data_IF_742444872916
#
_entry.id   IF_742444872916
#
_cell.length_a   1.000
_cell.length_b   1.000
_cell.length_c   1.000
_cell.angle_alpha   90.00
_cell.angle_beta   90.00
_cell.angle_gamma   90.00
#
_symmetry.space_group_name_H-M   'P 1'
#
loop_
_entity.id
_entity.type
_entity.pdbx_description
1 polymer ?
#
# COMPACT_ATOMS: atom_id res chain seq x y z
N UNK A 1 11.68 15.39 3.87
CA UNK A 1 11.77 14.20 3.90
C UNK A 1 10.82 13.47 3.04
N UNK A 2 11.05 13.43 2.18
CA UNK A 2 10.03 12.67 1.29
C UNK A 2 10.00 10.84 1.40
N UNK A 3 8.75 10.36 1.36
CA UNK A 3 8.34 8.56 1.54
C UNK A 3 9.67 7.79 0.32
N UNK A 4 10.06 8.64 -0.65
CA UNK A 4 10.94 8.36 -1.63
C UNK A 4 12.46 8.22 -1.02
N UNK A 5 12.53 9.20 -0.34
CA UNK A 5 14.01 9.00 0.90
C UNK A 5 13.98 7.48 1.33
N UNK A 6 13.06 7.81 2.21
CA UNK A 6 12.96 6.13 3.05
C UNK A 6 13.14 4.93 2.26
N UNK A 7 12.39 5.17 1.25
CA UNK A 7 12.05 3.74 0.29
C UNK A 7 13.58 3.83 -0.46
N UNK A 8 14.18 4.66 -0.62
CA UNK A 8 16.09 3.97 -1.00
C UNK A 8 16.88 3.89 0.41
N UNK A 9 16.63 4.41 0.95
CA UNK A 9 16.89 4.03 2.34
C UNK A 9 17.11 2.53 2.92
N UNK A 10 15.53 2.09 2.82
CA UNK A 10 15.39 0.74 3.41
C UNK A 10 16.17 -0.14 2.50
N UNK A 11 15.97 0.14 0.49
CA UNK A 11 16.58 -0.62 0.10
C UNK A 11 18.02 -1.19 0.01
N UNK A 12 18.79 0.34 0.25
CA UNK A 12 19.76 0.28 0.69
C UNK A 12 20.49 -0.58 2.03
N UNK A 13 19.81 -0.36 2.56
CA UNK A 13 19.91 -1.32 3.95
C UNK A 13 19.58 -2.71 3.86
N UNK A 14 18.87 -3.51 2.79
CA UNK A 14 18.99 -4.61 2.46
C UNK A 14 17.75 -4.92 3.08
N UNK A 15 16.69 -3.84 3.32
CA UNK A 15 15.22 -4.52 3.90
C UNK A 15 14.40 -5.00 2.82
N UNK A 16 13.76 -6.52 3.15
CA UNK A 16 12.68 -7.15 2.37
C UNK A 16 11.45 -6.16 2.27
N UNK A 17 11.48 -5.20 2.75
CA UNK A 17 9.88 -4.33 2.58
C UNK A 17 9.83 -3.39 3.71
N UNK A 18 9.02 -2.06 3.33
CA UNK A 18 8.92 -0.86 4.10
C UNK A 18 7.83 -0.41 4.50
N UNK A 19 7.00 -0.69 6.20
CA UNK A 19 5.52 -0.60 5.90
C UNK A 19 5.74 0.52 6.58
N UNK A 20 5.30 1.36 6.17
CA UNK A 20 4.61 2.98 6.50
C UNK A 20 3.14 3.44 7.04
N UNK A 21 3.13 3.78 8.03
CA UNK A 21 1.65 4.58 8.73
C UNK A 21 1.47 5.63 9.60
N UNK A 22 0.38 6.02 9.78
CA UNK A 22 -0.85 5.66 9.27
C UNK A 22 -0.57 6.51 8.12
N UNK A 23 -1.82 5.50 7.12
CA UNK A 23 -2.35 5.61 5.85
C UNK A 23 -2.57 7.61 5.70
N UNK A 24 -3.01 7.93 7.26
CA UNK A 24 -3.37 9.66 6.90
C UNK A 24 -2.72 10.39 6.93
N UNK A 25 -1.30 9.99 7.00
CA UNK A 25 -0.03 11.05 6.88
C UNK A 25 0.64 10.56 5.78
N UNK A 26 0.36 9.55 4.79
CA UNK A 26 1.21 8.89 3.85
C UNK A 26 0.65 9.02 2.39
N UNK A 27 -0.58 9.20 2.53
CA UNK A 27 -1.24 8.97 1.29
C UNK A 27 -1.28 10.43 0.34
N UNK A 28 -1.29 11.41 1.23
CA UNK A 28 -1.02 13.02 0.89
C UNK A 28 0.55 12.82 0.21
N UNK A 29 1.61 12.00 0.19
CA UNK A 29 3.40 12.07 -0.02
C UNK A 29 3.29 10.93 -1.21
N UNK A 30 2.21 10.07 -1.89
CA UNK A 30 2.52 8.88 -2.52
C UNK A 30 2.24 9.59 -3.05
N UNK A 31 2.87 9.83 -4.60
CA UNK A 31 3.26 9.61 -6.02
C UNK A 31 3.14 8.61 -6.46
N UNK A 32 1.83 7.52 -6.82
CA UNK A 32 1.91 6.48 -7.29
C UNK A 32 2.48 5.52 -8.30
N UNK A 33 3.22 6.58 -8.84
CA UNK A 33 4.20 6.43 -9.84
C UNK A 33 5.50 6.08 -9.71
N UNK A 34 6.09 5.86 -8.22
CA UNK A 34 7.78 5.38 -8.23
C UNK A 34 7.86 4.36 -7.19
N UNK A 35 7.77 3.43 -7.50
CA UNK A 35 7.93 1.93 -7.11
C UNK A 35 9.24 1.78 -6.93
N UNK A 36 9.77 1.62 -5.83
CA UNK A 36 11.18 1.38 -5.27
C UNK A 36 10.93 -0.11 -5.62
N UNK A 37 12.00 -1.24 -6.20
CA UNK A 37 12.30 -2.24 -5.84
C UNK A 37 11.66 -3.37 -4.82
N UNK A 38 11.84 -2.86 -3.62
CA UNK A 38 10.93 -3.33 -2.53
C UNK A 38 9.37 -2.78 -2.23
N UNK A 39 8.47 -3.93 -1.54
CA UNK A 39 7.12 -3.81 -1.34
C UNK A 39 7.45 -2.58 -0.51
N UNK A 40 6.15 -2.12 -0.49
CA UNK A 40 5.94 -1.04 0.29
C UNK A 40 4.19 -0.86 1.19
N UNK A 41 4.06 -1.17 2.16
CA UNK A 41 2.71 -1.96 2.99
C UNK A 41 2.21 -0.65 3.71
N UNK A 42 1.42 0.08 3.26
CA UNK A 42 0.63 1.31 3.78
C UNK A 42 -0.04 0.80 4.96
N UNK A 43 -0.27 0.79 6.29
CA UNK A 43 -0.96 0.52 7.19
C UNK A 43 -1.65 1.80 7.44
N UNK A 44 -3.39 0.93 7.56
CA UNK A 44 -4.08 2.18 8.18
C UNK A 44 -3.81 2.56 9.84
N UNK A 45 -4.64 3.91 10.20
CA UNK A 45 -4.07 4.42 11.99
C UNK A 45 -4.43 3.14 12.61
N UNK A 46 -5.30 2.21 12.31
CA UNK A 46 -5.56 1.15 13.87
C UNK A 46 -4.41 -0.32 13.70
N UNK A 47 -4.39 -0.03 12.45
CA UNK A 47 -3.28 -1.26 12.36
C UNK A 47 -1.78 -1.06 12.49
N UNK A 48 -1.63 0.60 11.93
CA UNK A 48 -0.47 0.95 12.71
C UNK A 48 0.05 1.44 14.03
N UNK A 49 -1.29 1.59 14.73
CA UNK A 49 -1.43 1.24 16.53
C UNK A 49 -1.21 -0.49 16.85
N UNK A 50 -1.55 -1.05 16.46
CA UNK A 50 -1.77 -2.30 16.94
C UNK A 50 -0.22 -3.13 16.13
N UNK A 51 0.64 -2.63 15.43
CA UNK A 51 1.90 -2.84 15.20
C UNK A 51 2.84 -2.38 16.07
N UNK A 52 2.51 -0.89 16.14
CA UNK A 52 3.03 -0.53 17.26
C UNK A 52 3.04 -0.94 18.60
N UNK A 53 2.40 -1.53 18.92
CA UNK A 53 1.76 -2.01 20.47
C UNK A 53 2.51 -3.13 20.41
N UNK A 54 2.82 -4.32 19.38
CA UNK A 54 3.03 -5.33 19.47
C UNK A 54 4.85 -5.01 19.35
N UNK A 55 5.22 -4.19 18.77
CA UNK A 55 6.94 -3.87 18.80
C UNK A 55 7.17 -3.24 19.62
N UNK A 56 6.52 -2.52 20.60
CA UNK A 56 6.75 -1.86 22.23
C UNK A 56 6.97 -3.00 23.17
N UNK A 57 5.89 -4.25 23.00
CA UNK A 57 5.72 -5.25 23.69
C UNK A 57 7.20 -6.22 23.94
N UNK A 58 7.69 -6.40 22.30
CA UNK A 58 8.66 -7.35 22.20
C UNK A 58 9.98 -6.55 22.56
N UNK A 59 10.15 -5.04 22.05
CA UNK A 59 11.42 -4.32 22.79
C UNK A 59 11.66 -4.59 24.01
N UNK A 60 10.21 -4.20 25.19
CA UNK A 60 10.57 -4.34 26.77
C UNK A 60 10.79 -5.53 26.94
N UNK A 61 10.72 -6.50 26.28
CA UNK A 61 10.72 -8.04 26.61
C UNK A 61 11.99 -8.73 26.44
N UNK A 62 12.74 -7.98 24.75
CA UNK A 62 13.90 -8.29 24.41
C UNK A 62 13.46 -9.15 23.07
N UNK A 63 12.61 -9.71 22.94
CA UNK A 63 12.07 -10.48 22.03
C UNK A 63 11.84 -10.31 20.32
N UNK A 64 11.91 -11.15 20.01
CA UNK A 64 12.38 -10.69 18.21
C UNK A 64 11.08 -11.10 17.88
N UNK A 65 10.25 -10.17 17.08
CA UNK A 65 9.05 -10.01 16.46
C UNK A 65 9.36 -11.18 14.92
N UNK A 66 8.90 -12.06 14.56
CA UNK A 66 8.19 -12.01 13.02
C UNK A 66 6.92 -11.70 12.62
N UNK A 67 7.15 -10.73 11.57
CA UNK A 67 5.97 -10.23 10.67
C UNK A 67 6.01 -10.92 9.09
N UNK A 68 4.71 -11.17 9.32
CA UNK A 68 4.58 -11.73 7.89
C UNK A 68 3.27 -11.26 6.94
N UNK A 69 3.51 -10.34 5.44
CA UNK A 69 2.48 -9.82 4.95
C UNK A 69 1.94 -10.65 3.69
N UNK A 70 0.88 -11.43 4.01
CA UNK A 70 0.28 -11.82 2.56
C UNK A 70 -0.32 -11.24 2.14
N UNK A 71 -0.76 -11.19 0.88
CA UNK A 71 -1.52 -10.35 -0.11
C UNK A 71 -2.81 -10.77 -0.04
N UNK A 72 -3.62 -10.73 0.29
CA UNK A 72 -5.41 -11.25 -0.23
C UNK A 72 -5.64 -10.85 -1.31
N UNK A 73 -5.47 -11.45 -2.04
CA UNK A 73 -6.89 -10.61 -3.24
C UNK A 73 -8.71 -10.72 -2.75
N UNK A 74 -9.03 -9.86 -2.11
CA UNK A 74 -10.36 -9.44 -1.80
C UNK A 74 -10.50 -8.68 -3.17
N UNK A 75 -10.97 -10.08 -4.79
CA UNK A 75 -11.67 -9.81 -5.79
C UNK A 75 -13.05 -9.34 -4.99
N UNK A 76 -13.56 -7.68 -5.24
CA UNK A 76 -14.77 -7.47 -4.82
C UNK A 76 -15.91 -8.51 -5.49
N UNK A 77 -16.55 -9.73 -4.70
CA UNK A 77 -17.26 -10.44 -5.61
C UNK A 77 -18.48 -9.32 -6.50
N UNK A 78 -18.74 -8.53 -5.88
CA UNK A 78 -19.58 -7.10 -6.64
C UNK A 78 -18.78 -6.03 -7.41
N UNK A 79 -18.27 -6.71 -8.11
CA UNK A 79 -17.70 -5.07 -8.94
C UNK A 79 -18.19 -4.92 -10.35
N UNK A 80 -19.58 -4.45 -10.41
CA UNK A 80 -20.58 -4.24 -11.74
C UNK A 80 -19.56 -3.52 -12.48
N UNK A 81 -18.98 -3.87 -13.66
CA UNK A 81 -18.51 -3.23 -14.71
C UNK A 81 -19.97 -2.52 -15.50
N UNK A 82 -20.03 -1.33 -15.96
CA UNK A 82 -20.60 -0.51 -16.65
C UNK A 82 -19.94 -0.58 -18.04
N UNK A 83 -20.43 -1.41 -18.64
CA UNK A 83 -20.10 -0.75 -20.21
C UNK A 83 -20.82 -0.47 -20.65
N UNK A 84 -20.32 0.98 -21.28
CA UNK A 84 -20.80 1.99 -22.14
C UNK A 84 -20.74 1.74 -23.26
N UNK A 85 -21.69 1.40 -24.34
CA UNK A 85 -21.64 1.04 -25.28
C UNK A 85 -22.49 2.22 -26.32
N UNK A 86 -21.37 3.58 -26.68
CA UNK A 86 -22.24 4.21 -27.78
C UNK A 86 -22.39 4.16 -28.57
N UNK A 87 -23.31 3.59 -29.20
CA UNK A 87 -24.19 3.34 -30.42
C UNK A 87 -24.14 5.11 -31.26
N UNK A 88 -23.26 4.97 -32.44
CA UNK A 88 -23.26 6.05 -33.37
C UNK A 88 -24.12 5.56 -34.65
N UNK A 89 -25.09 6.49 -34.85
CA UNK A 89 -25.97 6.39 -35.64
C UNK A 89 -25.70 7.12 -36.87
N UNK A 90 -24.50 6.73 -37.96
CA UNK A 90 -24.13 7.09 -38.61
C UNK A 90 -25.35 6.93 -39.85
N UNK A 91 -26.84 7.56 -40.02
CA UNK A 91 -27.13 7.53 -41.07
C UNK A 91 -26.34 8.09 -42.61
N UNK A 92 -26.42 7.34 -43.54
CA UNK A 92 -25.83 7.56 -44.28
C UNK A 92 -26.73 8.64 -44.90
N UNK A 93 -26.41 9.58 -45.82
CA UNK A 93 -27.15 10.33 -46.67
C UNK A 93 -27.25 9.57 -47.50
N UNK A 94 -28.36 9.20 -49.07
CA UNK A 94 -28.80 9.55 -50.03
C UNK A 94 -30.29 9.00 -50.67
#
# INVERSE_FOLDING_TARGET
MLLIDKVRFAEKSGALGLVVGPESRVVAQIDKTQRGRIPVVILDDLETKRLKKQLNEATLSGSVIRIAFEYVDFEPQYTLRLQVIILSLCGYGN
#
